data_IF_588973892013
#
_entry.id   IF_588973892013
#
_cell.length_a   1.000
_cell.length_b   1.000
_cell.length_c   1.000
_cell.angle_alpha   90.00
_cell.angle_beta   90.00
_cell.angle_gamma   90.00
#
_symmetry.space_group_name_H-M   'P 1'
#
loop_
_entity.id
_entity.type
_entity.pdbx_description
1 polymer ?
#
# COMPACT_ATOMS: atom_id res chain seq x y z
N UNK A 1 14.78 17.02 -11.32
CA UNK A 1 13.82 16.16 -11.45
C UNK A 1 14.28 14.36 -10.67
N UNK A 2 13.77 14.27 -9.91
CA UNK A 2 14.07 13.01 -9.19
C UNK A 2 13.55 11.99 -9.94
N UNK A 3 14.28 11.01 -10.65
CA UNK A 3 14.20 9.48 -11.20
C UNK A 3 13.78 8.63 -10.26
N UNK A 4 13.11 7.66 -10.48
CA UNK A 4 12.65 6.39 -9.67
C UNK A 4 14.48 5.45 -9.92
N UNK A 5 14.96 4.84 -9.06
CA UNK A 5 15.95 4.08 -9.34
C UNK A 5 15.29 2.70 -10.07
N UNK A 6 13.50 2.30 -9.46
CA UNK A 6 12.89 1.31 -9.89
C UNK A 6 11.52 1.83 -9.75
N UNK A 7 10.84 1.51 -11.07
CA UNK A 7 9.55 1.45 -11.22
C UNK A 7 8.73 -0.37 -11.26
N UNK A 8 7.79 -0.77 -10.76
CA UNK A 8 7.67 -1.99 -10.82
C UNK A 8 5.99 -1.39 -10.97
N UNK A 9 5.76 -1.82 -12.37
CA UNK A 9 4.01 -1.29 -12.76
C UNK A 9 3.20 -2.61 -12.13
N UNK A 10 3.93 -3.55 -12.20
CA UNK A 10 2.81 -5.10 -11.55
C UNK A 10 2.44 -4.52 -10.41
N UNK A 11 3.10 -4.09 -9.46
CA UNK A 11 3.26 -3.73 -8.42
C UNK A 11 2.22 -2.84 -7.84
N UNK A 12 2.28 -1.88 -8.54
CA UNK A 12 1.58 -0.17 -8.52
C UNK A 12 2.78 0.77 -7.84
N UNK A 13 3.96 0.82 -7.28
CA UNK A 13 4.93 1.11 -6.85
C UNK A 13 6.17 1.62 -7.30
N UNK A 14 6.74 2.77 -7.19
CA UNK A 14 8.57 3.03 -7.82
C UNK A 14 8.95 3.52 -6.52
N UNK A 15 10.23 3.39 -6.55
CA UNK A 15 11.39 3.66 -5.37
C UNK A 15 12.26 5.01 -6.16
N UNK A 16 12.48 5.54 -4.93
CA UNK A 16 12.97 7.21 -5.28
C UNK A 16 14.32 7.19 -4.56
N UNK A 17 15.67 7.24 -4.66
CA UNK A 17 16.54 7.36 -3.68
C UNK A 17 16.67 9.17 -3.77
N UNK A 18 16.57 9.85 -2.15
CA UNK A 18 16.08 11.03 -1.44
C UNK A 18 16.72 11.11 -0.91
N UNK A 19 17.89 12.88 -1.22
CA UNK A 19 18.93 13.63 -0.95
C UNK A 19 18.21 14.00 0.92
N UNK A 20 18.82 13.03 1.88
CA UNK A 20 18.67 13.18 3.34
C UNK A 20 18.52 15.13 3.92
N UNK A 21 19.25 15.99 3.05
CA UNK A 21 19.27 17.29 3.42
C UNK A 21 18.40 17.90 3.49
N UNK A 22 17.21 17.32 2.91
CA UNK A 22 15.43 17.80 3.99
C UNK A 22 15.23 16.60 3.17
N UNK A 23 14.08 15.84 3.93
CA UNK A 23 12.74 15.44 4.16
C UNK A 23 12.36 15.94 5.29
N UNK A 24 11.40 16.71 5.89
CA UNK A 24 10.82 16.36 7.11
C UNK A 24 11.12 15.39 7.72
N UNK A 25 11.33 15.60 9.46
CA UNK A 25 11.27 14.14 10.16
C UNK A 25 9.86 13.23 10.53
N UNK A 26 9.33 14.31 10.03
CA UNK A 26 7.90 13.56 9.78
C UNK A 26 7.83 12.52 8.60
N UNK A 27 8.52 12.68 7.88
CA UNK A 27 8.68 11.70 6.83
C UNK A 27 9.08 9.97 7.52
N UNK A 28 10.26 10.37 8.23
CA UNK A 28 11.10 9.12 8.45
C UNK A 28 10.05 8.59 9.72
N UNK A 29 9.49 9.56 10.57
CA UNK A 29 8.72 8.72 11.50
C UNK A 29 7.68 7.90 11.34
N UNK A 30 7.28 7.92 10.36
CA UNK A 30 6.39 7.37 9.95
C UNK A 30 6.36 5.72 8.40
N UNK A 31 7.75 6.16 8.14
CA UNK A 31 8.48 5.44 7.27
C UNK A 31 8.51 3.97 8.20
N UNK A 32 8.61 2.62 6.67
CA UNK A 32 8.97 1.00 7.68
C UNK A 32 10.01 0.80 6.96
N UNK A 33 10.82 0.22 7.72
CA UNK A 33 12.31 -0.36 7.04
C UNK A 33 11.76 -1.89 6.42
N UNK A 34 12.73 -1.58 4.89
CA UNK A 34 12.11 -3.12 4.34
C UNK A 34 12.63 -4.41 4.81
N UNK A 35 13.53 -4.38 6.01
CA UNK A 35 13.66 -5.12 6.81
C UNK A 35 13.08 -5.56 8.03
N UNK A 36 11.90 -4.65 8.33
CA UNK A 36 11.52 -4.74 9.76
C UNK A 36 9.78 -5.37 9.21
N UNK A 37 9.98 -6.62 8.79
CA UNK A 37 8.26 -7.30 8.48
C UNK A 37 7.45 -7.55 9.60
N UNK A 38 7.90 -7.62 10.79
CA UNK A 38 6.97 -7.62 11.90
C UNK A 38 5.80 -6.07 11.72
N UNK A 39 6.23 -5.08 10.66
CA UNK A 39 5.09 -3.80 10.83
C UNK A 39 4.62 -4.45 9.43
N UNK A 40 4.44 -5.37 8.93
CA UNK A 40 3.82 -5.55 7.48
C UNK A 40 3.08 -7.07 7.27
N UNK A 41 1.55 -6.78 7.60
CA UNK A 41 0.32 -7.87 7.54
C UNK A 41 1.26 -8.95 6.63
N UNK A 42 1.22 -10.26 7.04
CA UNK A 42 1.73 -11.48 6.71
C UNK A 42 0.83 -12.24 5.27
N UNK A 43 -0.73 -11.46 5.20
CA UNK A 43 -2.37 -12.12 4.73
C UNK A 43 -3.05 -11.41 4.76
N UNK A 44 -3.89 -11.30 4.06
CA UNK A 44 -5.52 -10.67 4.33
C UNK A 44 -6.19 -11.43 5.27
N UNK A 45 -6.88 -10.82 6.73
CA UNK A 45 -7.70 -11.47 7.65
C UNK A 45 -8.69 -10.11 7.84
N UNK A 46 -10.09 -10.75 8.21
CA UNK A 46 -10.93 -10.05 9.20
C UNK A 46 -10.72 -9.20 10.11
N UNK A 47 -10.85 -7.87 10.04
CA UNK A 47 -10.34 -6.84 10.93
C UNK A 47 -10.63 -5.75 10.48
N UNK A 48 -10.77 -4.79 11.43
CA UNK A 48 -10.59 -3.46 10.91
C UNK A 48 -10.07 -2.93 10.47
N UNK A 49 -9.47 -2.07 9.38
CA UNK A 49 -8.69 -0.97 9.06
C UNK A 49 -9.09 0.60 9.14
N UNK A 50 -7.80 1.00 8.97
CA UNK A 50 -7.36 2.67 8.47
C UNK A 50 -6.68 3.09 7.27
N UNK A 51 -7.62 4.04 6.85
CA UNK A 51 -6.28 4.87 5.63
C UNK A 51 -6.33 6.16 5.91
N UNK A 52 -5.46 6.91 5.59
CA UNK A 52 -5.08 8.55 5.81
C UNK A 52 -5.33 8.55 4.16
N UNK A 53 -6.42 9.83 3.94
CA UNK A 53 -6.95 10.47 2.81
C UNK A 53 -5.65 11.29 2.76
N UNK A 54 -5.80 11.98 1.13
CA UNK A 54 -4.79 12.87 0.84
C UNK A 54 -4.73 13.95 1.58
N UNK A 55 -5.96 14.60 2.54
CA UNK A 55 -6.16 15.68 3.11
C UNK A 55 -6.03 15.91 4.57
N UNK A 56 -5.35 14.57 5.23
CA UNK A 56 -5.05 14.15 6.45
C UNK A 56 -5.82 12.99 7.37
N UNK A 57 -7.07 13.21 6.79
CA UNK A 57 -8.51 12.86 7.39
C UNK A 57 -8.15 11.13 7.58
N UNK A 58 -9.05 10.51 8.64
CA UNK A 58 -8.24 9.01 8.62
C UNK A 58 -9.84 8.23 8.42
N UNK A 59 -9.93 7.56 6.89
CA UNK A 59 -10.81 6.42 6.71
C UNK A 59 -11.19 5.29 7.52
N UNK A 60 -12.06 4.95 7.77
CA UNK A 60 -12.02 3.58 8.77
C UNK A 60 -12.91 2.68 7.91
N UNK A 61 -12.66 0.97 7.79
CA UNK A 61 -13.17 0.02 6.55
C UNK A 61 -13.04 -0.99 7.88
N UNK A 62 -13.18 -2.16 6.79
CA UNK A 62 -13.52 -4.15 7.01
C UNK A 62 -11.86 -4.37 6.53
N UNK A 63 -11.81 -5.13 6.36
CA UNK A 63 -10.88 -5.87 5.52
C UNK A 63 -11.53 -7.41 5.36
N UNK A 64 -11.35 -7.43 4.30
CA UNK A 64 -11.99 -9.25 3.98
C UNK A 64 -10.90 -9.95 4.52
N UNK A 65 -11.01 -11.44 4.22
CA UNK A 65 -10.14 -12.54 4.58
C UNK A 65 -9.95 -12.69 2.88
N UNK A 66 -10.91 -13.08 2.17
CA UNK A 66 -11.02 -13.15 0.77
C UNK A 66 -10.28 -12.05 0.08
N UNK A 67 -9.05 -12.84 -0.96
CA UNK A 67 -8.78 -11.97 -2.15
C UNK A 67 -9.24 -11.98 -3.46
N UNK A 68 -8.97 -10.74 -4.47
CA UNK A 68 -9.16 -10.79 -5.87
C UNK A 68 -7.75 -11.22 -6.38
N UNK A 69 -8.06 -12.06 -7.55
CA UNK A 69 -6.96 -11.80 -8.81
C UNK A 69 -7.72 -10.98 -9.51
N UNK A 70 -6.37 -9.67 -9.53
CA UNK A 70 -6.56 -8.89 -10.40
C UNK A 70 -5.60 -9.06 -11.97
N UNK A 71 -5.71 -8.12 -13.57
CA UNK A 71 -4.27 -7.75 -13.97
C UNK A 71 -4.69 -6.47 -13.94
N UNK A 72 -3.37 -6.02 -13.98
CA UNK A 72 -3.26 -4.34 -14.31
C UNK A 72 -3.51 -4.45 -15.96
N UNK A 73 -3.69 -2.99 -16.09
CA UNK A 73 -3.45 -2.51 -17.66
C UNK A 73 -1.56 -2.92 -17.83
N UNK A 74 -1.95 -3.48 -19.27
CA UNK A 74 -1.00 -3.51 -19.67
C UNK A 74 -0.13 -4.98 -19.21
N UNK A 75 -0.20 -5.48 -18.29
CA UNK A 75 0.21 -7.02 -17.97
C UNK A 75 -0.25 -8.29 -18.60
N UNK A 76 0.40 -9.50 -18.51
CA UNK A 76 0.02 -10.55 -18.83
C UNK A 76 -0.42 -11.42 -17.44
N UNK A 77 0.13 -10.81 -16.86
CA UNK A 77 0.42 -11.45 -15.07
C UNK A 77 -0.99 -11.28 -14.59
N UNK A 78 -1.35 -11.83 -13.18
CA UNK A 78 -2.19 -11.84 -12.48
C UNK A 78 -1.56 -11.70 -10.89
N UNK A 79 -2.38 -10.82 -10.07
CA UNK A 79 -1.43 -10.46 -9.21
C UNK A 79 -2.94 -11.28 -8.11
N UNK A 80 -2.77 -11.81 -6.81
CA UNK A 80 -3.68 -11.37 -5.71
C UNK A 80 -2.98 -10.48 -5.01
N UNK A 81 -4.82 -9.44 -4.88
CA UNK A 81 -4.20 -8.56 -4.06
C UNK A 81 -5.61 -8.63 -2.88
N UNK A 82 -5.28 -7.55 -1.91
CA UNK A 82 -5.92 -7.65 -0.74
C UNK A 82 -8.19 -6.92 -1.32
N UNK A 83 -8.41 -6.88 -0.22
CA UNK A 83 -9.70 -6.11 -0.58
C UNK A 83 -10.32 -5.86 0.82
N UNK A 84 -11.21 -4.25 0.96
CA UNK A 84 -11.34 -3.79 1.76
C UNK A 84 -12.55 -2.76 1.76
N UNK A 85 -13.32 -2.99 2.68
CA UNK A 85 -14.81 -1.99 2.50
C UNK A 85 -14.66 -0.77 3.80
N UNK A 86 -14.79 0.41 2.73
CA UNK A 86 -14.48 2.04 3.94
C UNK A 86 -16.21 2.31 4.15
N UNK A 87 -16.54 3.05 5.34
CA UNK A 87 -17.28 3.34 5.44
C UNK A 87 -17.60 4.46 5.24
N UNK A 88 -16.91 5.24 4.98
CA UNK A 88 -17.06 6.44 3.78
C UNK A 88 -15.78 6.30 2.70
N UNK A 89 -15.73 7.52 1.99
CA UNK A 89 -15.31 7.27 0.31
C UNK A 89 -13.85 7.93 0.91
N UNK A 90 -13.28 6.91 0.05
CA UNK A 90 -11.82 7.31 -0.44
C UNK A 90 -12.23 7.61 -1.91
N UNK A 91 -11.35 8.90 -2.15
CA UNK A 91 -11.90 9.58 -3.21
C UNK A 91 -10.68 9.63 -4.48
N UNK A 92 -10.70 10.51 -5.64
CA UNK A 92 -9.79 10.69 -6.67
C UNK A 92 -8.64 10.94 -5.35
N UNK A 93 -7.07 10.81 -5.63
CA UNK A 93 -5.92 11.81 -5.21
C UNK A 93 -5.58 11.00 -3.67
N UNK A 94 -6.60 9.69 -3.48
CA UNK A 94 -6.32 8.88 -1.78
C UNK A 94 -5.41 7.37 -2.94
N UNK A 95 -5.34 7.31 -4.30
CA UNK A 95 -4.56 5.88 -4.56
C UNK A 95 -3.11 6.59 -3.77
N UNK A 96 -2.07 5.15 -3.38
CA UNK A 96 -1.18 5.21 -2.42
C UNK A 96 -1.29 5.27 -1.32
N UNK A 97 -2.35 5.39 -0.65
CA UNK A 97 -2.72 5.12 0.81
C UNK A 97 -2.76 4.69 1.59
N UNK A 98 -2.16 4.23 2.62
CA UNK A 98 -1.34 2.90 3.42
C UNK A 98 -2.84 2.47 4.22
N UNK A 99 -3.35 1.42 4.00
CA UNK A 99 -3.65 0.31 4.56
C UNK A 99 -3.50 -0.68 5.67
N UNK A 100 -3.57 0.20 7.26
CA UNK A 100 -3.29 -0.18 8.10
C UNK A 100 -4.16 -1.05 9.13
N UNK A 101 -4.21 -1.98 9.96
CA UNK A 101 -4.80 -2.66 10.86
C UNK A 101 -5.01 -1.77 12.23
N UNK A 102 -6.47 -1.30 12.18
CA UNK A 102 -6.84 -0.41 13.59
C UNK A 102 -5.54 -0.75 14.86
N UNK A 103 -5.70 -1.89 15.30
CA UNK A 103 -5.33 -1.47 16.85
C UNK A 103 -3.54 -2.42 16.78
N UNK A 104 -3.30 -3.04 15.68
CA UNK A 104 -1.43 -3.03 15.36
C UNK A 104 -0.71 -2.52 14.68
N UNK A 105 -1.62 -1.76 14.02
CA UNK A 105 -0.71 -0.46 12.72
C UNK A 105 -0.25 -1.13 12.01
N UNK A 106 -0.18 -2.33 11.65
CA UNK A 106 0.41 -3.17 10.81
C UNK A 106 -0.36 -3.03 9.31
N UNK A 107 0.88 -3.01 8.52
CA UNK A 107 0.48 -2.44 7.07
C UNK A 107 0.00 -3.54 6.10
N UNK A 108 -1.33 -3.73 6.15
CA UNK A 108 -1.80 -4.61 4.84
C UNK A 108 -1.23 -4.27 2.98
N UNK A 109 -0.61 -3.07 2.91
CA UNK A 109 -0.63 -2.15 1.84
C UNK A 109 -1.21 -1.27 1.04
N UNK A 110 -0.88 -1.05 -0.34
CA UNK A 110 -1.57 0.30 -0.76
C UNK A 110 -2.59 0.57 -1.10
N UNK A 111 -4.03 1.18 -1.35
CA UNK A 111 -4.53 1.22 -2.02
C UNK A 111 -3.97 1.54 -3.92
N UNK A 112 -4.62 0.82 -4.53
CA UNK A 112 -4.73 1.43 -6.48
C UNK A 112 -5.91 1.55 -6.71
N UNK A 113 -6.95 0.83 -6.51
CA UNK A 113 -8.20 0.71 -7.29
C UNK A 113 -8.99 1.04 -6.00
N UNK A 114 -10.23 1.91 -6.24
CA UNK A 114 -11.25 1.69 -5.64
C UNK A 114 -12.98 1.84 -6.11
N UNK A 115 -13.65 1.35 -5.64
CA UNK A 115 -15.12 1.57 -6.44
C UNK A 115 -16.09 2.51 -5.36
N UNK A 116 -15.80 3.46 -5.81
CA UNK A 116 -16.57 4.81 -4.71
C UNK A 116 -18.11 4.51 -4.51
N UNK A 117 -19.05 4.47 -5.20
CA UNK A 117 -20.36 4.15 -4.99
C UNK A 117 -20.29 2.76 -3.62
N UNK A 118 -19.18 1.94 -3.94
CA UNK A 118 -19.49 0.90 -2.72
C UNK A 118 -18.44 0.81 -1.79
N UNK A 119 -17.81 1.68 -1.77
CA UNK A 119 -16.46 1.71 -0.77
C UNK A 119 -15.63 0.35 -0.74
N UNK A 120 -15.70 -0.23 -1.33
CA UNK A 120 -14.96 -1.76 -1.91
C UNK A 120 -13.30 -1.26 -2.34
N UNK A 121 -12.40 -1.21 -1.67
CA UNK A 121 -11.41 -0.79 -2.09
C UNK A 121 -10.45 -2.21 -2.57
N UNK A 122 -9.63 -2.03 -3.37
CA UNK A 122 -8.38 -3.36 -3.57
C UNK A 122 -7.14 -2.52 -3.41
N UNK A 123 -6.65 -3.63 -2.06
CA UNK A 123 -5.41 -3.21 -2.04
C UNK A 123 -4.41 -4.14 -2.52
N UNK A 124 -2.86 -3.29 -2.62
CA UNK A 124 -1.69 -4.31 -3.16
C UNK A 124 -1.14 -4.69 -2.42
N UNK A 125 -0.35 -5.93 -1.98
CA UNK A 125 0.03 -6.32 -0.81
C UNK A 125 1.21 -5.74 -0.65
N UNK A 126 2.01 -5.10 0.72
CA UNK A 126 3.14 -4.56 1.26
C UNK A 126 4.01 -5.53 0.89
N UNK A 127 3.69 -6.78 1.77
CA UNK A 127 4.24 -8.39 1.41
C UNK A 127 5.21 -8.27 -0.16
N UNK A 128 4.35 -8.27 -1.04
CA UNK A 128 4.84 -8.27 -2.30
C UNK A 128 6.02 -6.99 -2.63
N UNK A 129 5.14 -5.93 -2.16
CA UNK A 129 5.89 -5.03 -2.48
C UNK A 129 7.28 -4.92 -1.95
N UNK A 130 7.26 -5.39 -0.72
CA UNK A 130 8.91 -5.28 0.45
C UNK A 130 9.32 -6.58 0.11
N UNK A 131 8.85 -7.59 -0.12
CA UNK A 131 9.75 -8.68 -1.10
C UNK A 131 10.38 -8.70 -2.44
N UNK A 132 9.87 -7.87 -3.13
CA UNK A 132 10.24 -7.60 -4.66
C UNK A 132 11.47 -6.20 -4.49
N UNK A 133 10.94 -5.19 -3.80
CA UNK A 133 12.05 -3.95 -3.14
C UNK A 133 13.42 -4.50 -3.15
N UNK A 134 13.70 -5.82 -2.04
CA UNK A 134 14.39 -5.44 -1.40
C UNK A 134 15.25 -6.85 -1.90
N UNK A 135 14.88 -7.95 -2.90
CA UNK A 135 15.24 -8.29 -4.20
C UNK A 135 15.94 -7.70 -4.97
N UNK A 136 15.00 -6.45 -5.48
CA UNK A 136 16.26 -5.49 -6.50
C UNK A 136 17.00 -4.94 -5.84
N UNK A 137 17.24 -4.53 -4.70
CA UNK A 137 18.00 -3.88 -4.02
C UNK A 137 19.35 -4.69 -3.47
N UNK A 138 19.10 -5.99 -3.28
CA UNK A 138 19.55 -6.42 -2.96
C UNK A 138 21.44 -7.02 -3.97
N UNK A 139 20.06 -6.85 -5.72
CA UNK A 139 21.14 -7.02 -6.16
C UNK A 139 22.02 -5.78 -7.20
N UNK A 140 21.81 -4.53 -6.68
CA UNK A 140 22.44 -3.46 -6.93
C UNK A 140 24.30 -3.15 -6.07
#
# INVERSE_FOLDING_TARGET
KVSPVLCEESLDYALFEVDIISPSAALFNNAISLTDLDKVESGPRKTDVKAMTSNGDTVRGVMSEDTLTVRLPQFTEFVEVYTARFFGSLGPGDCGSWVRDEVTGRLFGHVFAGNLPNGLTAIMPAKLVFEHARTQLDQQ
#
